data_IF_346226247674
#
_entry.id   IF_346226247674
#
_cell.length_a   1.000
_cell.length_b   1.000
_cell.length_c   1.000
_cell.angle_alpha   90.00
_cell.angle_beta   90.00
_cell.angle_gamma   90.00
#
_symmetry.space_group_name_H-M   'P 1'
#
loop_
_entity.id
_entity.type
_entity.pdbx_description
1 polymer ?
#
# COMPACT_ATOMS: atom_id res chain seq x y z
N UNK A 1 -22.80 54.58 -11.59
CA UNK A 1 -22.97 53.41 -10.71
C UNK A 1 -23.50 52.83 -11.49
N UNK A 2 -23.38 52.54 -12.59
CA UNK A 2 -23.79 51.25 -14.04
C UNK A 2 -22.32 50.55 -13.93
N UNK A 3 -21.23 51.12 -13.50
CA UNK A 3 -20.04 50.18 -13.88
C UNK A 3 -19.44 49.60 -12.62
N UNK A 4 -19.81 49.86 -11.42
CA UNK A 4 -19.05 48.90 -10.09
C UNK A 4 -20.33 47.54 -10.33
N UNK A 5 -21.28 47.39 -10.47
CA UNK A 5 -21.65 46.33 -10.58
C UNK A 5 -21.61 44.89 -11.57
N UNK A 6 -21.00 45.52 -12.41
CA UNK A 6 -19.89 44.52 -13.47
C UNK A 6 -18.79 44.06 -12.78
N UNK A 7 -18.04 44.59 -12.49
CA UNK A 7 -16.84 44.40 -11.40
C UNK A 7 -17.21 43.16 -10.51
N UNK A 8 -18.64 43.15 -9.63
CA UNK A 8 -18.83 42.63 -8.58
C UNK A 8 -19.35 41.23 -8.77
N UNK A 9 -20.15 41.03 -10.31
CA UNK A 9 -20.27 39.79 -10.85
C UNK A 9 -19.20 38.92 -11.21
N UNK A 10 -18.47 39.80 -11.80
CA UNK A 10 -17.00 38.82 -12.45
C UNK A 10 -15.93 38.16 -10.98
N UNK A 11 -16.27 38.75 -10.14
CA UNK A 11 -15.64 37.97 -8.86
C UNK A 11 -16.11 37.11 -8.20
N UNK A 12 -17.46 36.98 -8.28
CA UNK A 12 -17.96 35.84 -8.32
C UNK A 12 -18.35 34.61 -8.98
N UNK A 13 -17.60 34.44 -10.16
CA UNK A 13 -17.37 33.83 -11.06
C UNK A 13 -15.93 32.53 -10.99
N UNK A 14 -14.94 33.70 -9.94
CA UNK A 14 -14.09 32.69 -9.96
C UNK A 14 -13.87 32.29 -8.38
N UNK A 15 -15.23 31.81 -7.85
CA UNK A 15 -15.28 31.13 -6.53
C UNK A 15 -15.85 29.66 -7.03
N UNK A 16 -15.63 29.01 -8.05
CA UNK A 16 -15.55 27.64 -8.48
C UNK A 16 -14.48 26.99 -7.93
N UNK A 17 -14.90 26.73 -6.07
CA UNK A 17 -14.20 25.53 -6.04
C UNK A 17 -14.23 24.37 -6.71
N UNK A 18 -13.43 23.61 -7.67
CA UNK A 18 -13.13 22.58 -8.38
C UNK A 18 -13.07 21.41 -6.78
N UNK A 19 -14.52 20.95 -6.52
CA UNK A 19 -14.43 19.90 -5.47
C UNK A 19 -14.15 19.08 -6.61
N UNK A 20 -12.86 18.39 -6.65
CA UNK A 20 -12.49 17.55 -6.48
C UNK A 20 -13.14 16.38 -6.15
N UNK A 21 -13.51 15.24 -7.17
CA UNK A 21 -14.08 14.39 -6.08
C UNK A 21 -13.40 13.89 -5.05
N UNK A 22 -13.67 13.55 -4.00
CA UNK A 22 -12.71 13.42 -2.76
C UNK A 22 -12.92 11.91 -2.48
N UNK A 23 -11.47 11.32 -2.73
CA UNK A 23 -11.14 9.96 -3.12
C UNK A 23 -12.07 8.97 -1.67
N UNK A 24 -12.13 7.95 -2.07
CA UNK A 24 -13.21 7.25 -1.17
C UNK A 24 -12.45 6.23 -0.72
N UNK A 25 -12.57 5.17 0.26
CA UNK A 25 -12.23 4.07 0.65
C UNK A 25 -12.51 3.04 -0.26
N UNK A 26 -13.71 3.51 -0.68
CA UNK A 26 -14.23 2.14 -1.55
C UNK A 26 -13.66 1.83 -3.33
N UNK A 27 -12.59 3.15 -3.64
CA UNK A 27 -12.13 3.56 -4.64
C UNK A 27 -10.32 2.71 -4.58
N UNK A 28 -10.50 3.12 -3.26
CA UNK A 28 -9.06 2.74 -3.05
C UNK A 28 -8.90 0.87 -2.93
N UNK A 29 -9.92 0.30 -2.32
CA UNK A 29 -9.92 -0.68 -1.72
C UNK A 29 -9.84 -1.34 -3.14
N UNK A 30 -10.79 -1.00 -3.65
CA UNK A 30 -10.86 -1.77 -5.50
C UNK A 30 -9.95 -1.63 -6.45
N UNK A 31 -8.72 -0.73 -6.00
CA UNK A 31 -7.98 -1.01 -6.73
C UNK A 31 -6.82 -2.30 -6.22
N UNK A 32 -6.48 -2.05 -4.77
CA UNK A 32 -6.05 -3.14 -3.91
C UNK A 32 -6.51 -4.43 -4.26
N UNK A 33 -7.77 -4.98 -4.74
CA UNK A 33 -8.53 -5.86 -5.17
C UNK A 33 -7.64 -7.12 -6.03
N UNK A 34 -7.14 -5.59 -6.54
CA UNK A 34 -6.54 -6.27 -8.33
C UNK A 34 -5.35 -6.60 -8.11
N UNK A 35 -4.46 -7.50 -9.24
CA UNK A 35 -3.22 -7.50 -9.26
C UNK A 35 -2.56 -6.47 -9.17
N UNK A 36 -1.43 -6.86 -8.76
CA UNK A 36 -0.15 -5.72 -8.68
C UNK A 36 1.12 -6.42 -8.58
N UNK A 37 2.49 -5.55 -8.78
CA UNK A 37 3.33 -5.90 -8.77
C UNK A 37 4.01 -4.04 -7.90
N UNK A 38 5.52 -4.47 -6.88
CA UNK A 38 5.80 -3.67 -6.07
C UNK A 38 7.05 -3.72 -6.02
N UNK A 39 8.07 -2.75 -6.13
CA UNK A 39 9.30 -2.74 -5.27
C UNK A 39 9.18 -2.10 -3.82
N UNK A 40 9.64 -2.32 -3.00
CA UNK A 40 9.90 -1.88 -1.68
C UNK A 40 11.11 -1.86 -0.93
N UNK A 41 11.40 -1.09 0.01
CA UNK A 41 12.63 -1.31 1.32
C UNK A 41 11.55 -1.29 2.55
N UNK A 42 12.24 -2.45 3.38
CA UNK A 42 11.22 -2.50 4.52
C UNK A 42 12.62 -2.21 5.92
N UNK A 43 12.27 -1.92 6.62
CA UNK A 43 13.32 -1.55 7.45
C UNK A 43 12.20 -2.10 8.51
N UNK A 44 12.82 -2.99 9.58
CA UNK A 44 12.29 -3.53 11.16
C UNK A 44 13.43 -4.16 12.08
N UNK A 45 13.05 -3.19 13.28
CA UNK A 45 14.08 -2.96 14.17
C UNK A 45 15.30 -2.55 13.24
N UNK A 46 16.40 -2.96 13.46
CA UNK A 46 17.87 -2.81 13.30
C UNK A 46 18.00 -3.72 12.14
N UNK A 47 17.02 -4.00 11.25
CA UNK A 47 17.54 -5.03 10.07
C UNK A 47 16.78 -4.29 9.10
N UNK A 48 17.26 -4.52 7.67
CA UNK A 48 16.85 -3.55 6.53
C UNK A 48 16.74 -4.70 5.58
N UNK A 49 15.78 -4.50 4.21
CA UNK A 49 16.23 -5.47 3.12
C UNK A 49 15.13 -4.16 1.92
N UNK A 50 15.83 -5.37 0.85
CA UNK A 50 15.18 -4.42 -0.24
C UNK A 50 13.95 -5.79 -0.86
N UNK A 51 12.72 -6.02 -1.15
CA UNK A 51 11.90 -6.72 -1.84
C UNK A 51 11.21 -6.57 -3.05
N UNK A 52 11.09 -7.85 -3.55
CA UNK A 52 10.13 -6.74 -4.90
C UNK A 52 8.66 -8.24 -4.30
N UNK A 53 7.85 -7.51 -5.03
CA UNK A 53 5.98 -8.35 -4.14
C UNK A 53 5.44 -7.85 -5.76
N UNK A 54 4.67 -9.36 -5.84
CA UNK A 54 3.67 -9.47 -6.69
C UNK A 54 2.86 -10.12 -6.09
N UNK A 55 1.16 -9.71 -6.31
CA UNK A 55 -0.05 -9.91 -5.56
C UNK A 55 -0.95 -10.15 -7.04
N UNK A 56 -1.94 -11.85 -6.72
CA UNK A 56 -2.47 -11.86 -7.65
C UNK A 56 -3.85 -12.03 -6.95
N UNK A 57 -5.11 -12.60 -7.31
CA UNK A 57 -6.30 -13.12 -6.66
C UNK A 57 -5.94 -14.72 -5.91
N UNK A 58 -5.18 -15.41 -5.55
CA UNK A 58 -4.86 -16.11 -5.13
C UNK A 58 -3.64 -16.34 -3.88
N UNK A 59 -2.32 -15.59 -4.24
CA UNK A 59 -0.92 -15.78 -3.33
C UNK A 59 -0.51 -13.93 -3.24
N UNK A 60 -0.13 -13.91 -2.58
CA UNK A 60 1.16 -12.73 -2.46
C UNK A 60 2.50 -13.59 -2.38
N UNK A 61 3.22 -13.34 -3.61
CA UNK A 61 5.18 -13.31 -4.02
C UNK A 61 5.80 -12.18 -3.69
N UNK A 62 6.62 -12.78 -2.43
CA UNK A 62 7.57 -11.72 -2.16
C UNK A 62 8.91 -12.35 -2.58
N UNK A 63 9.73 -11.95 -3.21
CA UNK A 63 11.59 -11.99 -3.40
C UNK A 63 12.35 -10.87 -2.59
N UNK A 64 13.27 -11.28 -1.63
CA UNK A 64 14.08 -10.71 -1.42
C UNK A 64 15.34 -10.06 -2.34
N UNK A 65 15.80 -8.86 -2.59
CA UNK A 65 17.12 -8.17 -3.38
C UNK A 65 18.48 -8.18 -3.20
N UNK A 66 17.87 -7.69 -1.10
CA UNK A 66 18.98 -7.06 -0.43
C UNK A 66 18.29 -7.59 1.01
N UNK A 67 19.54 -7.94 1.97
CA UNK A 67 20.71 -8.09 1.55
C UNK A 67 21.30 -9.28 0.96
N UNK A 68 22.61 -9.16 0.61
CA UNK A 68 23.04 -10.33 -0.30
C UNK A 68 22.91 -11.83 0.24
N UNK A 69 23.10 -11.81 1.43
CA UNK A 69 22.88 -13.03 2.34
C UNK A 69 21.54 -13.59 1.84
N UNK A 70 20.86 -13.19 2.14
CA UNK A 70 19.01 -13.16 1.65
C UNK A 70 18.58 -13.16 -0.11
N UNK A 71 19.53 -12.89 -0.85
CA UNK A 71 19.26 -12.53 -2.02
C UNK A 71 18.55 -14.37 -2.75
N UNK A 72 17.52 -13.45 -3.47
CA UNK A 72 16.72 -14.66 -4.05
C UNK A 72 15.88 -16.05 -3.28
N UNK A 73 15.84 -15.28 -1.62
CA UNK A 73 14.60 -15.84 -1.37
C UNK A 73 13.38 -15.53 -1.40
N UNK A 74 12.93 -16.52 -1.47
CA UNK A 74 11.55 -16.25 -2.34
C UNK A 74 10.10 -16.60 -0.98
N UNK A 75 9.21 -15.95 -0.75
CA UNK A 75 8.25 -16.19 0.25
C UNK A 75 6.82 -16.03 -0.84
N UNK A 76 6.21 -17.22 -0.62
CA UNK A 76 4.79 -17.35 -0.99
C UNK A 76 3.71 -17.23 -0.28
N UNK A 77 2.67 -16.62 -0.31
CA UNK A 77 1.57 -16.61 1.13
C UNK A 77 0.63 -17.14 0.23
N UNK A 78 -0.45 -17.98 0.61
CA UNK A 78 -1.58 -18.58 0.08
C UNK A 78 -2.48 -19.53 0.94
N UNK A 79 -3.30 -18.64 1.41
CA UNK A 79 -4.44 -19.46 2.45
C UNK A 79 -3.97 -18.92 3.96
N UNK A 80 -3.99 -20.11 4.21
CA UNK A 80 -2.97 -19.85 5.76
C UNK A 80 -1.82 -20.55 5.91
N UNK A 81 -0.93 -20.84 4.41
CA UNK A 81 0.17 -21.02 4.30
C UNK A 81 1.23 -20.08 3.55
N UNK A 82 2.51 -19.97 4.33
CA UNK A 82 3.81 -19.84 3.60
C UNK A 82 4.17 -20.60 3.24
N UNK A 83 5.19 -20.50 1.97
CA UNK A 83 6.04 -21.22 1.45
C UNK A 83 7.41 -20.60 1.01
N UNK A 84 8.45 -20.61 1.84
CA UNK A 84 9.43 -20.41 1.78
C UNK A 84 10.18 -20.78 1.14
N UNK A 85 10.97 -20.47 0.00
CA UNK A 85 12.15 -21.11 -0.99
C UNK A 85 13.50 -19.78 -0.93
N UNK A 86 14.24 -20.88 -0.96
CA UNK A 86 15.69 -20.21 -0.88
C UNK A 86 17.38 -21.60 -1.03
N UNK A 87 18.09 -20.98 -1.93
CA UNK A 87 19.08 -22.08 -2.33
C UNK A 87 18.56 -23.29 -2.82
N UNK A 88 17.47 -23.60 -3.56
CA UNK A 88 16.85 -24.75 -4.16
C UNK A 88 15.97 -25.55 -2.90
N UNK A 89 16.22 -25.00 -1.81
CA UNK A 89 14.95 -25.48 -0.55
C UNK A 89 13.70 -24.88 -1.10
N UNK A 90 12.71 -25.75 -0.53
CA UNK A 90 11.43 -25.39 -0.03
C UNK A 90 11.00 -25.80 1.24
N UNK A 91 10.21 -25.29 1.83
CA UNK A 91 9.74 -25.28 2.90
C UNK A 91 8.23 -24.76 2.64
N UNK A 92 6.97 -25.64 3.17
CA UNK A 92 5.65 -24.73 3.50
C UNK A 92 5.61 -24.94 5.38
N UNK A 93 4.63 -23.59 5.37
CA UNK A 93 4.89 -23.70 7.14
C UNK A 93 3.15 -22.96 7.37
N UNK A 94 2.54 -23.00 8.12
CA UNK A 94 1.43 -22.65 8.64
C UNK A 94 2.01 -20.87 8.79
N UNK A 95 1.12 -20.16 8.20
CA UNK A 95 1.23 -18.30 8.69
C UNK A 95 0.64 -18.48 9.96
N UNK A 96 -0.06 -19.23 11.05
CA UNK A 96 0.06 -19.01 12.27
C UNK A 96 0.93 -19.46 13.19
N UNK A 97 2.13 -20.07 12.60
CA UNK A 97 3.25 -20.82 13.17
C UNK A 97 4.02 -19.68 13.34
N UNK A 98 4.99 -18.48 12.67
CA UNK A 98 5.19 -17.25 12.03
C UNK A 98 5.04 -16.67 13.42
N UNK A 99 6.02 -15.96 14.21
CA UNK A 99 6.07 -14.78 14.89
C UNK A 99 4.97 -13.29 14.53
N UNK A 100 4.05 -12.84 15.07
CA UNK A 100 3.58 -11.83 15.03
C UNK A 100 4.50 -10.96 14.42
N UNK A 101 4.15 -9.74 13.55
CA UNK A 101 5.14 -8.62 13.32
C UNK A 101 6.38 -9.06 12.47
N UNK A 102 6.51 -10.53 11.98
CA UNK A 102 7.11 -11.06 10.67
C UNK A 102 6.92 -9.80 9.48
N UNK A 103 7.51 -9.34 8.66
CA UNK A 103 7.53 -8.30 8.16
C UNK A 103 6.51 -8.72 6.70
N UNK A 104 6.73 -10.16 6.09
CA UNK A 104 5.95 -10.64 4.80
C UNK A 104 4.58 -10.32 5.51
N UNK A 105 4.39 -10.88 7.01
CA UNK A 105 2.78 -11.09 7.25
C UNK A 105 2.33 -9.65 7.80
N UNK A 106 2.79 -9.15 7.68
CA UNK A 106 2.29 -7.07 8.33
C UNK A 106 2.47 -6.99 6.13
N UNK A 107 2.65 -7.59 5.43
CA UNK A 107 2.44 -7.28 3.91
C UNK A 107 0.72 -7.57 3.46
N UNK A 108 1.42 -8.91 3.71
CA UNK A 108 -0.21 -9.66 3.79
C UNK A 108 -1.20 -8.99 4.53
N UNK A 109 -1.33 -8.80 5.32
CA UNK A 109 -2.32 -7.94 6.10
C UNK A 109 -2.58 -6.39 5.59
N UNK A 110 -1.57 -5.40 5.70
CA UNK A 110 -1.91 -4.15 4.72
C UNK A 110 -2.71 -4.33 3.33
N UNK A 111 -2.41 -5.64 2.53
CA UNK A 111 -3.34 -5.46 1.34
C UNK A 111 -4.49 -6.15 1.52
N UNK A 112 -4.77 -7.16 2.17
CA UNK A 112 -6.04 -7.76 2.76
C UNK A 112 -6.71 -6.57 3.27
N UNK A 113 -6.66 -5.55 4.60
CA UNK A 113 -7.07 -4.38 5.25
C UNK A 113 -7.44 -3.39 4.04
N UNK A 114 -6.61 -2.98 3.32
CA UNK A 114 -6.45 -2.09 1.97
C UNK A 114 -7.54 -2.90 0.57
N UNK A 115 -8.00 -3.95 0.75
CA UNK A 115 -8.66 -4.01 -0.06
C UNK A 115 -10.27 -4.50 0.25
N UNK A 116 -10.42 -4.09 1.96
CA UNK A 116 -11.80 -3.98 2.34
C UNK A 116 -11.79 -2.53 2.99
N UNK A 117 -12.70 -1.63 2.57
CA UNK A 117 -13.28 -0.33 2.49
C UNK A 117 -13.99 -0.30 4.15
N UNK A 118 -14.20 -1.10 5.22
CA UNK A 118 -14.51 -0.91 6.27
C UNK A 118 -13.53 -1.04 6.96
N UNK A 119 -11.93 -1.29 6.95
CA UNK A 119 -11.01 -1.45 7.45
C UNK A 119 -9.76 -0.47 7.78
N UNK A 120 -10.58 0.39 6.65
CA UNK A 120 -9.40 1.51 7.17
C UNK A 120 -10.38 3.10 6.37
N UNK A 121 -9.63 4.36 7.16
CA UNK A 121 -10.54 5.72 7.15
C UNK A 121 -9.13 6.07 6.00
N UNK A 122 -10.31 6.63 5.32
CA UNK A 122 -8.96 7.81 3.89
C UNK A 122 -9.21 9.08 4.52
N UNK A 123 -8.01 9.98 4.39
CA UNK A 123 -7.86 11.27 4.37
C UNK A 123 -7.11 12.21 3.57
N UNK A 124 -7.14 13.40 3.04
CA UNK A 124 -5.99 13.78 2.32
C UNK A 124 -5.41 14.90 3.09
N UNK A 125 -3.89 14.45 2.57
CA UNK A 125 -2.77 15.28 3.55
C UNK A 125 -1.79 15.46 2.50
N UNK A 126 -1.25 16.52 2.67
CA UNK A 126 -0.33 17.21 2.14
C UNK A 126 -0.16 16.58 -0.04
N UNK A 127 -1.78 16.28 -0.15
CA UNK A 127 -1.50 16.45 -1.28
C UNK A 127 -1.63 14.74 -1.88
N UNK A 128 -1.35 14.03 -1.04
CA UNK A 128 -1.89 12.68 -0.85
C UNK A 128 -2.67 12.02 -0.17
N UNK A 129 -3.22 10.32 -0.31
CA UNK A 129 -4.14 10.41 0.13
C UNK A 129 -3.62 9.12 1.70
N UNK A 130 -4.13 9.44 2.93
CA UNK A 130 -3.55 8.54 4.28
C UNK A 130 -4.60 7.36 5.13
N UNK A 131 -4.30 6.35 4.80
CA UNK A 131 -5.27 5.18 4.73
C UNK A 131 -4.49 4.90 6.48
N UNK A 132 -5.82 4.97 7.50
CA UNK A 132 -5.21 4.71 8.89
C UNK A 132 -6.43 3.24 8.96
N UNK A 133 -5.76 2.07 8.91
CA UNK A 133 -6.18 0.79 10.01
C UNK A 133 -6.00 0.87 11.43
N UNK A 134 -5.94 -0.21 12.10
CA UNK A 134 -6.53 -0.82 13.13
C UNK A 134 -4.63 -0.65 13.47
N UNK A 135 -3.71 -0.84 13.07
CA UNK A 135 -2.34 -1.50 13.27
C UNK A 135 -1.25 -0.69 12.39
N UNK A 136 -1.97 -0.22 11.41
CA UNK A 136 -1.28 0.43 10.43
C UNK A 136 -1.42 1.80 10.15
N UNK A 137 -0.56 2.79 9.38
CA UNK A 137 -0.76 4.00 8.85
C UNK A 137 -0.44 3.76 7.18
N UNK A 138 -0.90 3.87 6.10
CA UNK A 138 -0.20 3.96 4.88
C UNK A 138 -0.43 5.32 3.99
N UNK A 139 0.78 6.03 3.08
CA UNK A 139 0.51 7.07 2.19
C UNK A 139 0.39 6.39 0.88
N UNK A 140 -0.67 6.54 -0.04
CA UNK A 140 -1.02 6.84 -1.01
C UNK A 140 -1.14 7.60 -2.04
N UNK A 141 -0.81 7.25 -2.97
CA UNK A 141 -0.51 8.47 -4.50
C UNK A 141 -2.62 8.79 -4.15
N UNK A 142 -2.84 9.85 -4.93
CA UNK A 142 -3.87 10.97 -4.79
C UNK A 142 -4.62 10.87 -6.43
N UNK A 143 -2.97 10.35 -7.06
CA UNK A 143 -3.21 10.07 -8.67
C UNK A 143 -4.12 8.69 -8.97
N UNK A 144 -3.30 7.43 -8.36
CA UNK A 144 -3.77 6.24 -8.87
C UNK A 144 -3.68 5.31 -7.74
N UNK A 145 -3.90 5.43 -6.66
CA UNK A 145 -3.97 4.69 -5.30
C UNK A 145 -2.50 3.56 -4.71
N UNK A 146 -1.36 3.95 -5.66
CA UNK A 146 -0.51 3.27 -5.44
C UNK A 146 0.37 3.60 -3.98
N UNK A 147 0.55 2.71 -3.88
CA UNK A 147 1.42 2.63 -2.21
C UNK A 147 2.94 3.65 -2.11
N UNK A 148 3.18 4.60 -1.65
CA UNK A 148 3.72 5.18 -1.24
C UNK A 148 5.03 4.90 -0.17
N UNK A 149 4.11 5.02 0.95
CA UNK A 149 4.59 3.78 2.09
C UNK A 149 4.00 3.42 3.50
N UNK A 150 3.90 2.55 4.05
CA UNK A 150 3.63 2.02 5.21
C UNK A 150 4.25 1.46 6.39
N UNK A 151 3.29 1.87 7.54
CA UNK A 151 4.22 1.70 9.10
C UNK A 151 3.37 1.03 9.63
N UNK A 152 3.89 -0.19 10.59
CA UNK A 152 3.29 -0.47 11.52
C UNK A 152 3.98 -0.32 13.14
N UNK A 153 3.70 0.54 13.66
CA UNK A 153 4.33 1.20 14.96
C UNK A 153 4.47 0.48 16.05
N UNK A 154 3.61 -0.55 15.90
CA UNK A 154 3.93 -1.67 16.88
C UNK A 154 4.42 -3.30 17.34
N UNK A 155 4.90 -2.69 15.62
CA UNK A 155 6.52 -4.14 15.46
C UNK A 155 7.51 -3.18 14.96
N UNK A 156 7.63 -1.76 14.78
CA UNK A 156 8.70 -0.70 14.27
C UNK A 156 9.26 -1.50 13.12
N UNK A 157 7.93 -1.72 12.25
CA UNK A 157 8.15 -1.87 10.49
C UNK A 157 8.09 -0.77 10.06
N UNK A 158 8.48 0.08 8.88
CA UNK A 158 8.37 0.34 7.79
C UNK A 158 8.26 -0.38 6.80
N UNK A 159 7.63 0.26 5.31
CA UNK A 159 8.12 -0.16 4.26
C UNK A 159 7.71 1.21 3.70
N UNK A 160 8.81 1.50 2.58
CA UNK A 160 9.00 2.82 1.53
C UNK A 160 9.06 2.19 0.27
N UNK A 161 8.01 2.30 -0.67
CA UNK A 161 7.79 1.76 -2.25
C UNK A 161 8.74 2.62 -2.57
N UNK A 162 9.10 2.19 -3.77
CA UNK A 162 9.72 2.95 -4.65
C UNK A 162 9.22 2.82 -6.01
N UNK A 163 8.19 1.18 -6.53
CA UNK A 163 7.40 1.25 -7.53
C UNK A 163 6.43 0.48 -7.51
N UNK A 164 5.24 1.06 -7.92
CA UNK A 164 3.97 0.14 -7.47
C UNK A 164 3.10 0.35 -8.67
N UNK A 165 2.87 -0.54 -9.44
CA UNK A 165 2.10 -1.11 -10.34
C UNK A 165 0.98 -1.68 -10.28
N UNK A 166 -0.23 -1.29 -10.48
CA UNK A 166 -1.81 -2.23 -10.42
C UNK A 166 -1.44 -2.82 -12.18
N UNK A 167 -1.46 -4.44 -12.77
CA UNK A 167 -2.22 -4.84 -13.49
C UNK A 167 -3.30 -5.07 -14.02
N UNK A 168 -3.82 -3.91 -14.89
CA UNK A 168 -5.16 -3.57 -15.59
C UNK A 168 -5.47 -2.07 -15.32
N UNK A 169 -4.30 -1.50 -15.06
CA UNK A 169 -5.11 0.26 -14.85
C UNK A 169 -4.41 1.00 -16.34
N UNK A 170 -5.75 1.05 -17.23
CA UNK A 170 -5.45 1.81 -18.47
C UNK A 170 -7.05 3.11 -18.34
#
# INVERSE_FOLDING_TARGET
MRKIIFVFAFILLLSGCSNAPEATPQEAAKAFNGDFTAEARTVFGDSEAEITIAKNSMSISIFVTYPAELEGMGIEIFDEHAKISYDGMEQEIKTDSLPEGTPFLLLEKLFDELSDPEDFTLSTENGNLLAKGEDFSAVLSAEDFSLISAKFPAYETEFAFSEFLFSGGK
#
